data_IF_155915326622
#
_entry.id   IF_155915326622
#
_cell.length_a   1.000
_cell.length_b   1.000
_cell.length_c   1.000
_cell.angle_alpha   90.00
_cell.angle_beta   90.00
_cell.angle_gamma   90.00
#
_symmetry.space_group_name_H-M   'P 1'
#
loop_
_entity.id
_entity.type
_entity.pdbx_description
1 polymer ?
#
# COMPACT_ATOMS: atom_id res chain seq x y z
N UNK A 1 -34.81 13.07 -16.38
CA UNK A 1 -33.94 12.89 -14.76
C UNK A 1 -32.97 13.21 -14.89
N UNK A 2 -32.42 14.54 -14.29
CA UNK A 2 -30.67 14.86 -14.72
C UNK A 2 -30.49 14.24 -13.21
N UNK A 3 -29.31 13.72 -13.58
CA UNK A 3 -27.85 13.20 -12.74
C UNK A 3 -27.38 14.31 -12.22
N UNK A 4 -27.13 14.20 -10.83
CA UNK A 4 -26.14 15.44 -9.79
C UNK A 4 -24.75 14.53 -10.14
N UNK A 5 -23.99 15.36 -10.81
CA UNK A 5 -22.69 15.66 -11.01
C UNK A 5 -22.20 15.63 -8.99
N UNK A 6 -21.11 14.65 -8.93
CA UNK A 6 -20.29 14.63 -7.49
C UNK A 6 -19.20 15.42 -7.81
N UNK A 7 -19.24 16.92 -8.04
CA UNK A 7 -18.28 17.55 -8.35
C UNK A 7 -18.81 19.23 -8.26
N UNK A 8 -17.59 19.46 -7.45
CA UNK A 8 -18.40 21.15 -6.62
C UNK A 8 -19.04 21.40 -5.21
N UNK A 9 -18.17 20.52 -4.68
CA UNK A 9 -18.69 21.79 -2.88
C UNK A 9 -16.87 22.13 -2.76
N UNK A 10 -16.67 23.39 -2.93
CA UNK A 10 -15.16 23.87 -2.51
C UNK A 10 -15.02 23.92 -1.45
N UNK A 11 -15.45 23.88 -0.18
CA UNK A 11 -15.59 23.74 1.27
C UNK A 11 -15.21 22.85 2.06
N UNK A 12 -15.49 21.29 1.39
CA UNK A 12 -16.00 20.40 2.05
C UNK A 12 -13.60 19.87 2.06
N UNK A 13 -13.25 19.97 3.05
CA UNK A 13 -11.59 19.59 3.34
C UNK A 13 -11.64 18.00 2.73
N UNK A 14 -10.61 18.12 1.87
CA UNK A 14 -10.25 16.53 1.05
C UNK A 14 -10.77 15.43 2.18
N UNK A 15 -11.40 14.37 2.37
CA UNK A 15 -11.58 13.06 3.55
C UNK A 15 -10.05 12.69 3.56
N UNK A 16 -8.91 12.95 2.77
CA UNK A 16 -7.84 12.23 2.87
C UNK A 16 -6.62 13.29 3.19
N UNK A 17 -5.88 13.04 3.73
CA UNK A 17 -4.44 13.79 3.72
C UNK A 17 -3.28 12.88 2.97
N UNK A 18 -2.65 13.66 2.49
CA UNK A 18 -1.87 13.11 1.39
C UNK A 18 0.14 14.18 1.52
N UNK A 19 0.85 13.16 1.25
CA UNK A 19 2.01 13.63 1.42
C UNK A 19 3.50 12.68 0.85
N UNK A 20 4.40 12.99 0.94
CA UNK A 20 5.58 11.92 0.32
C UNK A 20 6.83 11.84 1.59
N UNK A 21 6.87 10.75 1.76
CA UNK A 21 7.86 10.38 2.32
C UNK A 21 9.40 9.88 1.80
N UNK A 22 9.31 9.96 0.36
CA UNK A 22 10.59 9.95 -0.15
C UNK A 22 10.31 10.37 -1.71
N UNK A 23 10.98 11.51 -2.27
CA UNK A 23 10.64 12.10 -3.88
C UNK A 23 12.13 12.47 -4.54
N UNK A 24 12.32 11.70 -5.61
CA UNK A 24 13.57 11.79 -6.02
C UNK A 24 13.31 13.25 -7.13
N UNK A 25 14.71 14.24 -6.79
CA UNK A 25 14.83 15.11 -7.52
C UNK A 25 13.72 16.18 -7.71
N UNK A 26 12.89 16.38 -5.97
CA UNK A 26 12.08 17.76 -5.91
C UNK A 26 13.14 18.01 -4.65
N UNK A 27 13.56 19.72 -4.89
CA UNK A 27 13.61 20.81 -3.77
C UNK A 27 12.26 20.97 -2.82
N UNK A 28 12.05 20.42 -1.81
CA UNK A 28 11.54 20.15 -0.80
C UNK A 28 10.46 21.22 -0.79
N UNK A 29 9.10 21.23 -1.85
CA UNK A 29 8.18 22.15 -1.38
C UNK A 29 6.99 21.56 -0.17
N UNK A 30 7.17 23.09 0.72
CA UNK A 30 6.01 22.49 2.11
C UNK A 30 4.83 22.38 1.83
N UNK A 31 4.60 22.31 0.55
CA UNK A 31 3.30 22.32 0.06
C UNK A 31 2.56 21.17 0.49
N UNK A 32 1.36 20.55 1.02
CA UNK A 32 1.04 19.03 0.56
C UNK A 32 0.19 19.05 -0.85
N UNK A 33 0.51 18.11 -1.41
CA UNK A 33 0.39 17.53 -2.85
C UNK A 33 -1.34 17.66 -2.54
N UNK A 34 -2.16 18.22 -3.84
CA UNK A 34 -3.47 18.24 -4.14
C UNK A 34 -3.52 16.60 -4.74
N UNK A 35 -4.37 15.72 -4.53
CA UNK A 35 -4.79 14.59 -4.96
C UNK A 35 -4.52 14.82 -6.70
N UNK A 36 -4.54 15.69 -7.44
CA UNK A 36 -4.49 16.17 -9.18
C UNK A 36 -3.25 16.26 -9.37
N UNK A 37 -2.31 16.72 -8.10
CA UNK A 37 -1.16 16.59 -8.12
C UNK A 37 -0.63 14.80 -8.43
N UNK A 38 -1.09 14.27 -7.41
CA UNK A 38 -0.62 12.88 -7.02
C UNK A 38 -1.36 11.64 -8.75
N UNK A 39 -2.49 12.18 -9.16
CA UNK A 39 -2.84 11.23 -10.45
C UNK A 39 -1.95 11.46 -11.20
N UNK A 40 -1.47 13.04 -11.35
CA UNK A 40 -0.45 13.10 -12.51
C UNK A 40 1.00 12.77 -12.29
N UNK A 41 1.33 12.33 -11.23
CA UNK A 41 2.47 11.78 -10.80
C UNK A 41 2.61 10.33 -10.82
N UNK A 42 1.41 9.77 -9.97
CA UNK A 42 1.29 8.18 -10.06
C UNK A 42 1.29 7.33 -11.68
N UNK A 43 0.95 8.57 -12.57
CA UNK A 43 0.62 7.65 -14.28
C UNK A 43 1.44 7.48 -15.04
N UNK A 44 2.98 8.00 -14.43
CA UNK A 44 4.27 8.19 -15.26
C UNK A 44 4.79 6.57 -15.55
N UNK A 45 4.91 5.77 -14.42
CA UNK A 45 5.57 5.09 -13.77
C UNK A 45 5.27 3.15 -13.19
N UNK A 46 3.76 3.93 -13.14
CA UNK A 46 3.08 2.67 -12.10
C UNK A 46 3.20 2.50 -10.99
N UNK A 47 2.17 2.47 -10.23
CA UNK A 47 1.95 2.66 -8.25
C UNK A 47 1.94 1.52 -8.16
N UNK A 48 2.39 0.96 -7.18
CA UNK A 48 2.15 -0.41 -6.01
C UNK A 48 1.06 0.90 -5.59
N UNK A 49 0.12 0.45 -4.48
CA UNK A 49 -0.65 1.05 -3.71
C UNK A 49 -1.45 -0.08 -2.61
N UNK A 50 -0.73 0.18 -1.42
CA UNK A 50 -0.45 -0.85 0.07
C UNK A 50 -2.28 -0.08 0.63
N UNK A 51 -2.83 -0.99 0.94
CA UNK A 51 -3.83 -0.61 1.65
C UNK A 51 -4.18 -1.27 3.27
N UNK A 52 -3.69 -0.72 4.08
CA UNK A 52 -3.94 -1.25 5.65
C UNK A 52 -5.15 -1.84 6.09
N UNK A 53 -4.99 -3.01 6.58
CA UNK A 53 -6.13 -3.64 7.11
C UNK A 53 -7.01 -2.79 8.07
N UNK A 54 -6.76 -1.81 8.55
CA UNK A 54 -7.26 -0.90 9.51
C UNK A 54 -8.63 -0.13 9.00
N UNK A 55 -7.90 -0.09 7.29
CA UNK A 55 -8.86 0.96 6.77
C UNK A 55 -9.95 0.06 6.21
N UNK A 56 -9.76 -1.29 6.09
CA UNK A 56 -11.00 -2.75 5.86
C UNK A 56 -11.77 -3.02 6.72
N UNK A 57 -11.15 -2.78 8.05
CA UNK A 57 -11.74 -3.48 8.66
C UNK A 57 -12.49 -2.15 10.12
N UNK A 58 -12.52 -0.47 9.23
CA UNK A 58 -13.52 0.70 9.04
C UNK A 58 -14.84 0.24 8.93
N UNK A 59 -15.90 0.81 9.96
CA UNK A 59 -17.16 1.00 9.82
C UNK A 59 -17.39 1.54 8.56
N UNK A 60 -17.01 2.40 7.94
CA UNK A 60 -17.27 2.93 6.58
C UNK A 60 -16.26 2.71 5.76
N UNK A 61 -15.75 1.61 6.07
CA UNK A 61 -14.54 0.71 4.68
C UNK A 61 -15.22 0.91 3.21
N UNK A 62 -16.37 0.74 3.07
CA UNK A 62 -16.69 1.09 2.01
C UNK A 62 -16.66 2.08 1.35
N UNK A 63 -16.65 3.01 1.94
CA UNK A 63 -16.91 4.13 1.14
C UNK A 63 -15.75 5.04 0.89
N UNK A 64 -14.94 5.10 2.38
CA UNK A 64 -13.86 5.11 2.22
C UNK A 64 -12.74 4.36 1.19
N UNK A 65 -13.20 2.98 0.79
CA UNK A 65 -12.05 2.55 -0.33
C UNK A 65 -12.78 2.91 -1.84
N UNK A 66 -13.97 3.36 -1.68
CA UNK A 66 -14.70 3.85 -2.85
C UNK A 66 -13.82 5.04 -3.59
N UNK A 67 -13.96 5.91 -2.54
CA UNK A 67 -13.31 7.31 -2.46
C UNK A 67 -11.66 7.35 -2.93
N UNK A 68 -11.35 6.54 -2.52
CA UNK A 68 -9.72 6.15 -2.96
C UNK A 68 -9.48 5.16 -4.32
N UNK A 69 -10.42 5.09 -4.40
CA UNK A 69 -10.36 3.60 -6.20
C UNK A 69 -10.52 5.12 -7.07
N UNK A 70 -11.02 5.95 -6.63
CA UNK A 70 -11.87 7.20 -7.57
C UNK A 70 -10.63 8.49 -7.44
N UNK A 71 -9.44 8.47 -6.70
CA UNK A 71 -8.53 8.88 -6.50
C UNK A 71 -7.45 8.72 -7.23
N UNK A 72 -7.29 7.28 -7.62
CA UNK A 72 -6.45 6.36 -8.34
C UNK A 72 -6.31 6.55 -9.62
N UNK A 73 -5.02 6.62 -10.32
CA UNK A 73 -5.47 6.79 -11.73
C UNK A 73 -5.71 4.90 -12.49
N UNK A 74 -6.38 5.12 -13.36
CA UNK A 74 -6.88 3.86 -13.99
C UNK A 74 -6.42 2.79 -14.61
N UNK A 75 -5.10 3.31 -14.76
CA UNK A 75 -3.49 2.27 -15.54
C UNK A 75 -2.88 2.36 -14.87
N UNK A 76 -2.25 1.46 -14.24
CA UNK A 76 -0.82 0.77 -13.69
C UNK A 76 -0.54 1.10 -12.73
N UNK A 77 -2.01 0.52 -11.80
CA UNK A 77 -2.28 0.44 -10.32
C UNK A 77 -2.24 -0.81 -10.10
N UNK A 78 -1.28 -0.93 -8.77
CA UNK A 78 -1.61 -2.42 -8.15
C UNK A 78 -1.97 -2.05 -6.94
N UNK A 79 -3.34 -3.26 -6.92
CA UNK A 79 -3.66 -2.90 -4.74
C UNK A 79 -3.11 -3.84 -4.24
N UNK A 80 -2.73 -3.92 -3.02
CA UNK A 80 -2.01 -4.40 -1.97
C UNK A 80 -2.67 -4.75 -0.96
N UNK A 81 -3.51 -5.90 -0.33
CA UNK A 81 -4.53 -5.44 0.74
C UNK A 81 -3.51 -5.96 2.20
N UNK A 82 -3.17 -5.45 3.05
CA UNK A 82 -3.37 -5.98 4.16
C UNK A 82 -4.18 -7.04 4.87
N UNK A 83 -3.96 -8.12 5.67
CA UNK A 83 -5.07 -8.82 6.26
C UNK A 83 -6.54 -8.57 7.29
N UNK A 84 -6.39 -7.11 7.95
CA UNK A 84 -6.84 -6.58 8.66
C UNK A 84 -6.63 -7.07 10.42
N UNK A 85 -8.10 -7.14 10.90
CA UNK A 85 -8.68 -7.93 12.42
C UNK A 85 -8.08 -9.07 11.98
N UNK A 86 -7.99 -10.01 10.66
CA UNK A 86 -7.97 -11.72 10.59
C UNK A 86 -6.52 -11.77 10.92
N UNK A 87 -5.32 -11.38 10.01
CA UNK A 87 -3.83 -10.98 10.53
C UNK A 87 -3.43 -10.80 11.88
N UNK A 88 -4.28 -9.54 12.34
CA UNK A 88 -4.01 -8.86 13.60
C UNK A 88 -4.02 -10.32 14.82
N UNK A 89 -5.50 -11.07 14.78
CA UNK A 89 -6.17 -11.87 15.57
C UNK A 89 -4.73 -12.99 15.54
N UNK A 90 -4.65 -13.62 14.13
CA UNK A 90 -3.30 -14.63 14.31
C UNK A 90 -2.10 -13.97 14.83
N UNK A 91 -1.60 -12.85 14.42
CA UNK A 91 -0.06 -11.84 15.11
C UNK A 91 -0.21 -12.19 16.78
N UNK A 92 -1.54 -12.13 17.16
CA UNK A 92 -1.69 -11.90 18.70
C UNK A 92 -1.75 -13.45 19.37
N UNK A 93 -2.08 -14.72 19.08
CA UNK A 93 -2.07 -15.93 19.10
C UNK A 93 -0.74 -16.14 18.78
N UNK A 94 -0.14 -15.89 17.71
CA UNK A 94 1.27 -16.32 17.92
C UNK A 94 2.70 -15.92 19.08
N UNK A 95 2.26 -14.60 19.16
CA UNK A 95 2.91 -13.83 20.85
C UNK A 95 2.79 -14.32 21.87
N UNK A 96 1.41 -15.08 22.18
CA UNK A 96 1.04 -16.35 23.45
C UNK A 96 1.36 -17.83 23.03
N UNK A 97 1.93 -17.72 21.82
CA UNK A 97 2.36 -18.95 21.34
C UNK A 97 3.82 -19.68 21.98
N UNK A 98 3.94 -20.83 21.96
CA UNK A 98 5.64 -21.68 22.07
C UNK A 98 5.64 -21.90 20.48
N UNK A 99 5.44 -21.97 19.69
CA UNK A 99 5.17 -22.05 18.26
C UNK A 99 6.19 -21.49 17.67
N UNK A 100 6.70 -21.66 16.18
CA UNK A 100 7.58 -21.13 15.38
C UNK A 100 6.72 -19.92 15.14
N UNK A 101 7.05 -18.93 14.72
CA UNK A 101 6.66 -18.15 14.32
C UNK A 101 6.49 -17.24 12.80
N UNK A 102 7.38 -18.36 11.78
CA UNK A 102 7.28 -18.86 10.46
C UNK A 102 5.85 -19.65 10.13
N UNK A 103 5.31 -20.02 10.92
CA UNK A 103 4.61 -20.78 10.12
C UNK A 103 3.03 -20.22 10.52
N UNK A 104 2.80 -19.35 11.41
CA UNK A 104 1.90 -18.45 11.90
C UNK A 104 1.89 -17.00 10.76
N UNK A 105 3.67 -16.44 10.46
CA UNK A 105 3.42 -15.60 9.12
C UNK A 105 2.84 -16.12 7.92
N UNK A 106 3.12 -17.50 7.29
CA UNK A 106 2.41 -18.26 6.09
C UNK A 106 1.11 -17.98 6.16
N UNK A 107 0.79 -18.37 7.48
CA UNK A 107 -0.95 -18.69 7.73
C UNK A 107 -1.64 -16.73 7.59
N UNK A 108 -0.83 -16.00 8.23
CA UNK A 108 -1.23 -14.16 7.74
C UNK A 108 -0.94 -14.01 5.96
N UNK A 109 -0.42 -14.77 5.43
CA UNK A 109 0.14 -14.54 4.25
C UNK A 109 -1.49 -15.20 3.32
N UNK A 110 -1.70 -15.61 4.02
CA UNK A 110 -3.10 -16.69 3.07
C UNK A 110 -4.34 -16.09 3.46
N UNK A 111 -4.00 -15.71 4.55
CA UNK A 111 -5.69 -14.75 4.84
C UNK A 111 -5.47 -13.31 3.81
N UNK A 112 -4.23 -12.75 3.96
CA UNK A 112 -4.09 -11.53 2.65
C UNK A 112 -4.46 -11.65 1.15
N UNK A 113 -4.45 -13.00 1.33
CA UNK A 113 -4.57 -13.59 0.08
C UNK A 113 -5.79 -13.41 -0.13
N UNK A 114 -6.78 -13.95 0.61
CA UNK A 114 -8.34 -14.34 0.85
C UNK A 114 -9.01 -12.68 0.82
N UNK A 115 -8.16 -12.02 1.74
CA UNK A 115 -9.18 -10.73 1.60
C UNK A 115 -8.41 -9.86 0.26
N UNK A 116 -7.58 -10.28 -0.34
CA UNK A 116 -7.29 -9.88 -2.00
C UNK A 116 -8.46 -10.48 -2.81
N UNK A 117 -8.90 -11.39 -2.78
CA UNK A 117 -10.04 -11.89 -3.63
C UNK A 117 -11.64 -11.60 -2.79
N UNK A 118 -11.90 -11.28 -1.81
CA UNK A 118 -13.27 -10.71 -1.28
C UNK A 118 -13.15 -9.35 -1.94
N UNK A 119 -12.19 -8.91 -1.69
CA UNK A 119 -11.97 -7.12 -2.50
C UNK A 119 -12.23 -7.13 -3.85
N UNK A 120 -11.34 -8.05 -4.50
CA UNK A 120 -11.91 -7.99 -6.03
C UNK A 120 -13.30 -8.41 -6.13
N UNK A 121 -13.79 -9.25 -5.65
CA UNK A 121 -15.52 -9.72 -6.03
C UNK A 121 -16.12 -8.23 -5.44
N UNK A 122 -15.95 -7.83 -4.51
CA UNK A 122 -17.11 -6.59 -3.72
C UNK A 122 -16.77 -5.88 -4.94
N UNK A 123 -15.57 -5.09 -5.32
CA UNK A 123 -15.85 -3.87 -6.08
C UNK A 123 -15.35 -3.76 -7.46
N UNK A 124 -15.44 -5.56 -8.17
CA UNK A 124 -15.19 -6.16 -9.47
C UNK A 124 -14.34 -5.71 -9.96
N UNK A 125 -13.06 -5.17 -9.47
CA UNK A 125 -11.72 -5.41 -10.23
C UNK A 125 -11.26 -7.11 -10.57
N UNK A 126 -10.24 -6.73 -11.12
CA UNK A 126 -9.36 -7.99 -11.74
C UNK A 126 -8.85 -8.24 -10.84
N UNK A 127 -8.43 -9.66 -10.25
CA UNK A 127 -7.44 -10.11 -9.33
C UNK A 127 -6.20 -10.71 -10.41
N UNK A 128 -5.32 -10.24 -9.75
CA UNK A 128 -4.22 -10.55 -10.65
C UNK A 128 -2.92 -11.42 -9.87
N UNK A 129 -2.62 -12.87 -10.03
CA UNK A 129 -1.49 -13.38 -10.04
C UNK A 129 -0.04 -12.82 -10.61
N UNK A 130 -0.30 -12.87 -11.93
CA UNK A 130 0.55 -12.07 -12.87
C UNK A 130 1.09 -10.72 -12.37
N UNK A 131 2.49 -10.67 -11.60
CA UNK A 131 3.28 -9.32 -11.49
C UNK A 131 4.64 -9.62 -12.34
N UNK A 132 4.74 -8.10 -12.72
CA UNK A 132 5.47 -7.85 -13.61
C UNK A 132 7.22 -9.16 -13.61
N UNK A 133 7.48 -9.47 -14.55
CA UNK A 133 8.14 -10.52 -14.04
C UNK A 133 9.82 -9.70 -13.77
N UNK A 134 9.98 -10.59 -13.20
CA UNK A 134 11.64 -9.98 -12.41
C UNK A 134 12.83 -10.16 -13.82
N UNK A 135 12.43 -9.71 -15.14
CA UNK A 135 13.38 -10.11 -16.54
C UNK A 135 12.66 -8.98 -17.41
N UNK A 136 12.20 -8.07 -16.76
CA UNK A 136 11.83 -6.39 -18.00
C UNK A 136 11.28 -6.89 -19.30
N UNK A 137 10.04 -7.57 -19.30
CA UNK A 137 8.87 -7.58 -19.96
C UNK A 137 7.52 -6.61 -19.44
N UNK A 138 8.74 -4.82 -20.39
CA UNK A 138 8.32 -3.87 -19.84
C UNK A 138 6.73 -3.69 -20.64
N UNK A 139 6.58 -4.41 -21.61
CA UNK A 139 5.32 -4.16 -22.48
C UNK A 139 3.54 -4.80 -21.90
N UNK A 140 3.30 -5.89 -21.18
CA UNK A 140 2.35 -6.26 -20.61
C UNK A 140 1.66 -5.20 -19.65
N UNK A 141 2.75 -4.39 -19.06
CA UNK A 141 2.41 -3.93 -17.36
C UNK A 141 1.96 -2.40 -18.28
N UNK A 142 2.24 -1.85 -18.61
CA UNK A 142 1.98 -0.25 -19.64
C UNK A 142 0.44 -0.12 -19.98
N UNK A 143 -0.19 -1.37 -20.32
CA UNK A 143 -1.40 -1.61 -20.21
C UNK A 143 -2.64 -2.19 -19.21
N UNK A 144 -1.69 -2.73 -18.09
CA UNK A 144 -2.23 -3.12 -17.06
C UNK A 144 -3.87 -1.90 -16.05
N UNK A 145 -4.60 -2.24 -16.57
CA UNK A 145 -5.76 -1.75 -15.60
C UNK A 145 -5.28 -1.54 -14.10
N UNK A 146 -6.28 -0.94 -13.28
CA UNK A 146 -6.26 -1.16 -11.56
C UNK A 146 -6.73 -2.38 -11.61
N UNK A 147 -5.89 -3.16 -10.83
CA UNK A 147 -6.01 -4.53 -10.49
C UNK A 147 -5.78 -4.50 -8.96
N UNK A 148 -6.18 -5.80 -8.04
CA UNK A 148 -5.77 -5.99 -6.87
C UNK A 148 -4.54 -7.33 -7.15
N UNK A 149 -3.63 -7.57 -6.36
CA UNK A 149 -3.13 -8.66 -6.97
C UNK A 149 -2.62 -9.30 -5.32
N UNK A 150 -2.71 -10.97 -5.92
CA UNK A 150 -2.68 -11.82 -5.19
C UNK A 150 -1.15 -11.78 -4.28
N UNK A 151 -0.76 -11.21 -2.94
CA UNK A 151 0.39 -11.27 -2.61
C UNK A 151 1.06 -12.61 -2.27
N UNK A 152 -0.06 -13.58 -1.97
CA UNK A 152 0.52 -15.03 -1.83
C UNK A 152 1.46 -15.27 -2.63
N UNK A 153 0.73 -15.71 -3.96
CA UNK A 153 1.08 -15.94 -5.69
C UNK A 153 2.19 -15.67 -5.72
N UNK A 154 2.51 -14.68 -5.53
CA UNK A 154 4.03 -13.40 -5.71
C UNK A 154 4.94 -13.82 -4.59
N UNK A 155 4.80 -13.74 -3.39
CA UNK A 155 5.77 -14.78 -2.55
C UNK A 155 6.41 -16.17 -2.73
N UNK A 156 5.23 -16.54 -3.14
CA UNK A 156 5.65 -18.57 -3.08
C UNK A 156 6.10 -18.47 -4.53
N UNK A 157 6.00 -17.83 -5.85
CA UNK A 157 6.05 -18.34 -6.89
C UNK A 157 7.69 -17.21 -7.91
N UNK A 158 7.41 -16.38 -7.27
CA UNK A 158 7.90 -15.08 -8.06
C UNK A 158 9.12 -14.55 -7.34
N UNK A 159 9.13 -14.51 -5.85
CA UNK A 159 9.86 -13.49 -5.48
C UNK A 159 11.68 -14.06 -5.40
N UNK A 160 11.55 -14.68 -5.16
CA UNK A 160 12.93 -15.64 -5.47
C UNK A 160 13.66 -15.65 -6.21
N UNK A 161 12.89 -15.39 -7.59
CA UNK A 161 13.46 -14.98 -8.58
C UNK A 161 13.72 -13.75 -9.24
N UNK A 162 13.51 -12.48 -8.22
CA UNK A 162 13.32 -11.23 -8.44
C UNK A 162 14.71 -11.01 -7.86
N UNK A 163 15.57 -10.00 -8.36
CA UNK A 163 16.75 -9.76 -7.99
C UNK A 163 16.89 -9.31 -6.91
N UNK A 164 17.68 -8.56 -6.34
CA UNK A 164 17.61 -7.71 -4.96
C UNK A 164 17.68 -8.88 -3.40
N UNK A 165 17.35 -8.43 -2.51
CA UNK A 165 16.94 -9.21 -1.03
C UNK A 165 16.05 -9.71 -1.14
N UNK A 166 15.63 -11.02 -1.26
CA UNK A 166 14.44 -11.51 -0.54
C UNK A 166 13.81 -10.99 0.44
N UNK A 167 12.26 -10.97 0.81
CA UNK A 167 11.67 -11.03 2.10
C UNK A 167 12.30 -12.05 2.94
N UNK A 168 12.50 -11.62 4.67
CA UNK A 168 12.47 -12.78 5.50
C UNK A 168 11.40 -12.94 5.92
N UNK A 169 11.32 -14.75 6.45
CA UNK A 169 10.22 -14.89 6.70
C UNK A 169 9.56 -14.89 8.09
N UNK A 170 8.82 -14.28 8.71
CA UNK A 170 8.37 -13.58 9.93
C UNK A 170 7.54 -12.59 9.93
N UNK A 171 7.18 -11.44 11.01
CA UNK A 171 6.52 -10.73 11.66
C UNK A 171 7.57 -9.15 11.42
N UNK A 172 8.83 -9.66 11.32
CA UNK A 172 9.89 -7.90 10.65
C UNK A 172 8.76 -8.02 9.40
N UNK A 173 8.59 -8.44 8.79
CA UNK A 173 7.75 -8.22 7.63
C UNK A 173 6.24 -8.18 7.42
N UNK A 174 5.72 -7.13 7.21
CA UNK A 174 4.02 -7.16 6.81
C UNK A 174 3.85 -6.72 5.77
N UNK A 175 2.66 -6.64 5.62
CA UNK A 175 1.89 -5.97 4.10
C UNK A 175 2.73 -4.42 3.75
N UNK A 176 3.46 -3.63 4.73
CA UNK A 176 4.26 -2.54 4.39
C UNK A 176 5.56 -3.31 3.42
N UNK A 177 6.33 -3.74 3.73
CA UNK A 177 7.31 -4.57 3.17
C UNK A 177 7.23 -5.15 1.64
N UNK A 178 6.15 -5.84 1.96
CA UNK A 178 5.60 -6.76 0.60
C UNK A 178 5.43 -5.67 -0.59
N UNK A 179 4.50 -4.80 0.14
CA UNK A 179 4.06 -3.80 -1.18
C UNK A 179 5.61 -3.16 -1.31
N UNK A 180 6.45 -2.75 -0.86
CA UNK A 180 7.30 -2.13 -1.19
C UNK A 180 8.83 -2.74 -1.98
N UNK A 181 8.54 -4.28 -1.53
CA UNK A 181 9.39 -5.09 -2.50
C UNK A 181 8.69 -5.34 -3.65
N UNK A 182 7.19 -5.41 -4.02
CA UNK A 182 6.98 -5.48 -5.28
C UNK A 182 6.84 -4.12 -6.11
N UNK A 183 6.99 -3.27 -5.30
CA UNK A 183 7.22 -1.65 -6.49
C UNK A 183 8.55 -2.15 -6.59
N UNK A 184 9.75 -2.03 -5.99
CA UNK A 184 10.94 -2.16 -6.15
C UNK A 184 11.56 -3.16 -7.34
N UNK A 185 10.46 -4.20 -6.76
CA UNK A 185 10.74 -5.24 -8.40
C UNK A 185 10.19 -4.62 -9.38
N UNK A 186 9.15 -3.88 -9.77
CA UNK A 186 8.66 -3.54 -10.58
C UNK A 186 8.93 -2.27 -11.37
N UNK A 187 10.30 -1.48 -10.34
CA UNK A 187 10.76 -0.16 -10.49
C UNK A 187 9.27 0.41 -10.31
N UNK A 188 8.36 0.36 -9.97
CA UNK A 188 7.30 1.33 -9.86
C UNK A 188 7.32 2.69 -8.41
N UNK A 189 6.24 3.50 -8.53
CA UNK A 189 6.74 3.76 -7.04
C UNK A 189 5.39 3.13 -5.87
N UNK A 190 5.68 3.66 -4.88
CA UNK A 190 4.54 3.30 -4.01
C UNK A 190 3.52 4.31 -3.24
N UNK A 191 2.48 3.92 -3.06
CA UNK A 191 1.45 4.85 -2.18
C UNK A 191 1.51 3.93 -1.31
N UNK A 192 1.18 4.48 -0.10
CA UNK A 192 0.82 4.25 1.89
C UNK A 192 -0.42 4.47 2.33
N UNK A 193 -1.88 3.93 1.83
CA UNK A 193 -2.62 4.07 2.15
C UNK A 193 -3.00 3.30 3.61
N UNK A 194 -3.15 4.42 4.76
CA UNK A 194 -3.01 4.07 6.22
C UNK A 194 -4.23 4.30 7.20
N UNK A 195 -4.61 4.12 7.82
CA UNK A 195 -5.91 4.58 9.20
C UNK A 195 -5.02 5.98 10.00
N UNK A 196 -3.70 6.51 10.06
CA UNK A 196 -3.15 7.31 10.79
C UNK A 196 -2.61 7.86 9.98
N UNK A 197 -1.92 8.97 10.03
CA UNK A 197 -0.93 10.10 9.30
C UNK A 197 0.21 9.59 9.93
N UNK A 198 1.46 9.77 9.26
CA UNK A 198 2.69 9.23 9.88
C UNK A 198 3.41 9.84 11.00
N UNK A 199 4.17 9.67 11.96
CA UNK A 199 4.07 9.73 13.48
C UNK A 199 5.79 10.94 13.67
N UNK A 200 5.94 11.44 12.06
CA UNK A 200 6.95 12.52 12.12
C UNK A 200 6.69 13.95 12.34
N UNK A 201 7.79 14.70 12.93
CA UNK A 201 8.20 16.23 12.87
C UNK A 201 8.32 16.41 11.45
N UNK A 202 8.22 17.77 11.42
CA UNK A 202 8.32 18.48 10.02
C UNK A 202 10.03 18.32 9.62
N UNK A 203 10.94 18.46 10.57
CA UNK A 203 12.36 18.23 10.33
C UNK A 203 12.44 16.45 9.82
N UNK A 204 12.07 15.69 10.62
CA UNK A 204 12.53 14.20 10.11
C UNK A 204 11.55 14.37 8.80
N UNK A 205 10.82 14.63 8.31
CA UNK A 205 9.85 14.54 7.39
C UNK A 205 10.71 15.03 5.60
N UNK A 206 11.35 16.44 6.39
CA UNK A 206 12.65 17.01 5.47
C UNK A 206 13.79 15.75 5.21
N UNK A 207 14.34 15.32 6.47
CA UNK A 207 15.51 14.64 6.41
C UNK A 207 15.39 13.09 5.55
N UNK A 208 14.18 12.68 5.26
CA UNK A 208 13.84 11.58 4.68
C UNK A 208 14.01 10.30 5.76
N UNK A 209 13.91 10.39 6.71
CA UNK A 209 14.38 9.33 7.40
C UNK A 209 13.30 8.40 8.01
N UNK A 210 13.24 7.61 6.81
CA UNK A 210 11.89 6.37 6.76
C UNK A 210 12.18 5.08 7.80
N UNK A 211 13.49 5.43 8.11
CA UNK A 211 13.80 4.17 9.10
C UNK A 211 13.37 4.52 10.37
N UNK A 212 13.33 5.77 10.68
CA UNK A 212 12.26 6.46 12.45
C UNK A 212 10.94 5.98 12.10
N UNK A 213 10.03 5.57 10.87
CA UNK A 213 8.73 4.96 10.65
C UNK A 213 8.97 3.79 11.24
N UNK A 214 9.56 2.73 10.83
CA UNK A 214 9.84 1.32 11.50
C UNK A 214 10.14 1.56 12.66
N UNK A 215 10.97 2.35 13.54
CA UNK A 215 11.33 2.22 14.66
C UNK A 215 9.99 2.39 15.72
N UNK A 216 9.31 3.59 14.96
CA UNK A 216 8.29 3.80 15.88
C UNK A 216 6.62 3.24 15.48
N UNK A 217 7.06 1.74 14.42
CA UNK A 217 5.90 1.13 13.69
C UNK A 217 4.69 1.34 13.40
N UNK A 218 5.15 2.77 12.64
CA UNK A 218 4.30 2.99 11.56
C UNK A 218 4.33 1.68 10.16
N UNK A 219 5.75 1.48 9.76
CA UNK A 219 5.41 0.91 8.71
C UNK A 219 6.43 -0.72 10.15
N UNK A 220 6.76 -1.59 9.08
CA UNK A 220 7.30 -3.26 9.38
C UNK A 220 8.55 -3.03 9.69
N UNK A 221 9.73 -2.85 10.27
CA UNK A 221 11.05 -3.15 10.62
C UNK A 221 12.01 -3.20 9.19
N UNK A 222 11.35 -4.46 8.77
CA UNK A 222 12.16 -4.31 7.17
C UNK A 222 11.77 -3.66 6.09
N UNK A 223 10.61 -2.77 6.19
CA UNK A 223 10.52 -1.80 4.91
C UNK A 223 11.41 -1.19 4.66
N UNK A 224 12.46 0.02 5.51
CA UNK A 224 13.46 0.88 4.98
C UNK A 224 14.46 -0.30 3.97
N UNK A 225 14.29 -1.59 3.88
CA UNK A 225 15.63 -2.29 3.14
C UNK A 225 14.71 -2.79 1.95
N UNK A 226 13.99 -2.88 1.92
CA UNK A 226 13.12 -3.05 0.27
C UNK A 226 13.07 -1.84 -0.35
N UNK A 227 13.50 -0.22 -0.21
CA UNK A 227 13.00 0.92 -0.87
C UNK A 227 13.91 1.21 -2.19
N UNK A 228 15.39 0.07 -2.48
CA UNK A 228 16.30 0.67 -2.79
C UNK A 228 15.83 0.99 -4.56
N UNK A 229 15.03 0.60 -4.87
CA UNK A 229 14.64 0.55 -6.38
C UNK A 229 13.15 1.99 -6.44
N UNK A 230 12.76 1.90 -5.30
CA UNK A 230 11.19 2.92 -5.49
C UNK A 230 11.96 4.24 -5.35
N UNK A 231 11.56 4.70 -6.57
CA UNK A 231 11.78 6.41 -6.57
C UNK A 231 11.30 7.23 -5.63
N UNK A 232 9.61 6.88 -6.15
CA UNK A 232 8.51 8.01 -4.90
C UNK A 232 7.86 7.55 -3.78
N UNK A 233 7.68 7.70 -3.02
CA UNK A 233 7.14 7.19 -1.93
C UNK A 233 5.87 7.77 -1.25
N UNK A 234 4.41 7.62 -1.49
CA UNK A 234 4.04 8.83 -0.74
C UNK A 234 2.79 7.85 0.46
N UNK A 235 2.54 8.71 0.84
CA UNK A 235 1.44 8.41 2.10
C UNK A 235 -0.02 9.20 2.23
N UNK A 236 -1.42 8.38 2.22
CA UNK A 236 -2.46 9.17 2.15
C UNK A 236 -3.17 8.25 3.84
N UNK A 237 -3.78 9.16 4.39
CA UNK A 237 -4.48 8.91 5.54
C UNK A 237 -5.99 9.92 5.67
N UNK A 238 -6.47 8.91 6.53
CA UNK A 238 -8.02 9.69 6.99
C UNK A 238 -7.80 11.20 7.31
N UNK A 239 -8.70 12.80 7.44
CA UNK A 239 -8.53 13.60 7.93
C UNK A 239 -8.89 13.71 8.76
N UNK A 240 -9.87 12.91 9.45
CA UNK A 240 -10.18 12.30 10.96
C UNK A 240 -9.71 11.25 10.95
N UNK A 241 -9.07 10.39 12.47
CA UNK A 241 -8.32 9.25 12.72
C UNK A 241 -9.99 8.18 12.61
N UNK A 242 -9.70 6.98 11.96
CA UNK A 242 -11.12 5.90 12.10
C UNK A 242 -11.11 5.88 13.33
N UNK A 243 -12.67 6.09 14.03
CA UNK A 243 -12.87 5.45 15.32
C UNK A 243 -13.80 4.21 14.60
N UNK A 244 -12.74 2.94 15.38
CA UNK A 244 -13.01 1.94 15.60
C UNK A 244 -13.85 1.50 17.25
N UNK A 245 -15.37 1.20 17.18
CA UNK A 245 -16.25 1.13 18.05
C UNK A 245 -16.28 -0.36 18.72
#
# INVERSE_FOLDING_TARGET
MAGKSIVDDPLSTPRWKIGWLKQTGTVASITSPTFQSIERDLDRMGTVVKVGGSILDAPNSKEMFSELLALLPEHRVALVFGGGLQVESLRQADRMSVRPSQETHVEAIEVMGNVAVQMASMYGLDLTKQWPPCNNQSQSIRNMNKTILDVRDFLSMHEANCGGQPLPVGWSVTSDSIAARLAAVAGWDLLLVKSIQPPWTLQEAYDARIDLLADRGWVDEFFPHTLSKVKNIWWTAPNQPVEFS
#
